data_IF_073470409111
#
_entry.id   IF_073470409111
#
_cell.length_a   1.000
_cell.length_b   1.000
_cell.length_c   1.000
_cell.angle_alpha   90.00
_cell.angle_beta   90.00
_cell.angle_gamma   90.00
#
_symmetry.space_group_name_H-M   'P 1'
#
loop_
_entity.id
_entity.type
_entity.pdbx_description
1 polymer ?
#
# COMPACT_ATOMS: atom_id res chain seq x y z
N UNK A 1 6.59 74.12 46.60
CA UNK A 1 7.49 73.85 47.15
C UNK A 1 8.32 72.51 46.89
N UNK A 2 9.92 72.86 46.63
CA UNK A 2 10.61 71.92 45.84
C UNK A 2 11.12 70.85 46.95
N UNK A 3 10.76 69.36 46.02
CA UNK A 3 11.75 68.44 46.94
C UNK A 3 12.95 68.27 47.17
N UNK A 4 13.14 67.74 48.84
CA UNK A 4 14.49 67.95 48.67
C UNK A 4 15.59 66.78 47.77
N UNK A 5 14.54 65.71 47.39
CA UNK A 5 15.80 65.33 46.37
C UNK A 5 16.21 65.36 44.84
N UNK A 6 14.96 66.59 44.57
CA UNK A 6 15.33 66.96 43.43
C UNK A 6 16.07 68.52 43.59
N UNK A 7 16.19 69.22 44.79
CA UNK A 7 16.99 69.93 45.04
C UNK A 7 18.91 69.57 45.21
N UNK A 8 18.97 68.11 45.83
CA UNK A 8 19.84 67.98 45.66
C UNK A 8 20.60 67.27 43.89
N UNK A 9 19.86 66.87 43.25
CA UNK A 9 20.52 66.44 42.05
C UNK A 9 20.19 67.43 41.33
N UNK A 10 19.67 68.41 41.22
CA UNK A 10 20.21 70.19 40.47
C UNK A 10 21.28 70.56 40.93
N UNK A 11 21.53 70.48 42.51
CA UNK A 11 22.47 71.03 43.19
C UNK A 11 23.84 70.33 42.59
N UNK A 12 24.12 68.99 42.65
CA UNK A 12 25.31 67.99 42.32
C UNK A 12 25.28 67.66 40.92
N UNK A 13 24.47 68.64 39.75
CA UNK A 13 24.63 68.29 38.41
C UNK A 13 25.96 68.10 37.95
N UNK A 14 26.72 69.03 38.27
CA UNK A 14 27.93 69.49 37.89
C UNK A 14 28.88 68.29 37.97
N UNK A 15 28.76 67.44 39.37
CA UNK A 15 29.43 66.33 39.88
C UNK A 15 29.30 65.57 39.29
N UNK A 16 27.81 64.97 38.15
CA UNK A 16 27.75 64.08 37.06
C UNK A 16 28.29 63.84 35.90
N UNK A 17 28.50 65.13 35.46
CA UNK A 17 29.41 65.10 34.24
C UNK A 17 30.77 65.40 34.22
N UNK A 18 31.70 64.83 34.90
CA UNK A 18 32.88 64.71 35.62
C UNK A 18 33.69 64.00 34.10
N UNK A 19 32.59 62.70 34.17
CA UNK A 19 32.95 61.44 33.37
C UNK A 19 32.29 61.27 32.22
N UNK A 20 32.77 61.74 30.62
CA UNK A 20 32.05 60.75 29.48
C UNK A 20 32.25 59.83 29.65
N UNK A 21 31.23 58.55 29.23
CA UNK A 21 31.44 57.28 29.16
C UNK A 21 31.87 57.18 27.74
N UNK A 22 33.56 55.87 27.87
CA UNK A 22 34.00 56.18 26.51
C UNK A 22 33.37 54.57 26.03
N UNK A 23 32.75 55.19 24.83
CA UNK A 23 31.64 54.42 24.15
C UNK A 23 32.66 53.71 23.11
N UNK A 24 33.94 53.99 22.73
CA UNK A 24 34.46 53.38 21.73
C UNK A 24 35.26 51.81 22.92
N UNK A 25 35.66 52.29 23.99
CA UNK A 25 35.79 51.23 24.90
C UNK A 25 34.66 49.99 25.49
N UNK A 26 33.79 50.25 25.48
CA UNK A 26 32.18 49.59 25.52
C UNK A 26 32.21 49.13 24.15
N UNK A 27 31.91 49.65 22.64
CA UNK A 27 31.63 48.82 21.76
C UNK A 27 32.78 47.72 21.64
N UNK A 28 33.91 48.37 21.61
CA UNK A 28 34.73 46.88 21.54
C UNK A 28 34.94 45.75 22.52
N UNK A 29 34.26 46.03 23.70
CA UNK A 29 34.14 45.01 24.53
C UNK A 29 32.97 44.18 23.93
N UNK A 30 31.74 44.93 23.32
CA UNK A 30 30.99 44.09 22.75
C UNK A 30 31.16 43.67 21.24
N UNK A 31 31.69 44.32 20.00
CA UNK A 31 32.27 43.39 19.48
C UNK A 31 33.14 42.35 19.44
N UNK A 32 34.11 42.60 20.58
CA UNK A 32 34.95 41.29 20.95
C UNK A 32 33.97 39.85 21.09
N UNK A 33 32.89 40.17 21.55
CA UNK A 33 31.86 39.11 21.74
C UNK A 33 31.19 38.37 20.69
N UNK A 34 31.03 39.17 19.60
CA UNK A 34 30.20 38.87 18.56
C UNK A 34 31.08 37.89 17.67
N UNK A 35 32.58 38.34 17.35
CA UNK A 35 33.76 37.84 16.54
C UNK A 35 33.56 36.36 16.77
N UNK A 36 33.10 35.84 17.96
CA UNK A 36 33.57 34.57 18.33
C UNK A 36 32.05 33.67 17.76
N UNK A 37 31.51 33.75 16.65
CA UNK A 37 30.88 33.14 16.11
C UNK A 37 31.17 32.10 14.90
N UNK A 38 31.89 31.33 15.44
CA UNK A 38 32.65 29.69 14.50
C UNK A 38 30.79 29.66 13.57
N UNK A 39 31.07 29.65 12.25
CA UNK A 39 30.34 29.25 11.43
C UNK A 39 30.41 27.87 11.30
N UNK A 40 28.59 27.36 11.34
CA UNK A 40 28.64 25.83 11.21
C UNK A 40 29.28 25.53 10.21
N UNK A 41 29.78 24.19 10.61
CA UNK A 41 30.99 23.72 9.58
C UNK A 41 29.62 22.49 9.07
N UNK A 42 29.24 23.15 8.01
CA UNK A 42 29.03 22.00 6.96
C UNK A 42 29.44 21.07 6.28
N UNK A 43 29.12 19.77 6.26
CA UNK A 43 29.89 19.13 5.85
C UNK A 43 29.18 18.63 4.43
N UNK A 44 29.43 18.70 3.36
CA UNK A 44 29.13 18.70 2.09
C UNK A 44 29.07 17.04 1.63
N UNK A 45 28.06 16.48 1.77
CA UNK A 45 27.96 14.73 1.92
C UNK A 45 28.20 13.97 0.29
N UNK A 46 28.00 14.84 -0.63
CA UNK A 46 28.12 14.71 -1.86
C UNK A 46 29.61 14.93 -2.31
N UNK A 47 30.67 15.64 -1.54
CA UNK A 47 32.09 15.59 -1.22
C UNK A 47 33.17 14.16 -1.29
N UNK A 48 31.82 13.19 0.05
CA UNK A 48 32.33 12.18 0.67
C UNK A 48 32.73 10.94 -0.59
N UNK A 49 33.93 10.57 -0.82
CA UNK A 49 33.14 9.37 -1.87
C UNK A 49 33.00 8.30 -1.21
N UNK A 50 32.97 7.68 0.04
CA UNK A 50 31.86 6.62 0.88
C UNK A 50 30.55 6.54 0.42
N UNK A 51 29.77 8.12 0.47
CA UNK A 51 28.35 8.19 -0.13
C UNK A 51 28.53 8.26 -1.46
N UNK A 52 29.21 8.60 -2.58
CA UNK A 52 29.11 8.59 -3.75
C UNK A 52 28.67 6.75 -4.10
N UNK A 53 29.87 6.05 -3.26
CA UNK A 53 29.93 4.66 -3.68
C UNK A 53 28.32 3.74 -3.02
N UNK A 54 28.35 4.11 -1.75
CA UNK A 54 26.81 3.86 -1.74
C UNK A 54 25.74 3.80 -1.97
N UNK A 55 25.46 5.49 -2.91
CA UNK A 55 24.46 6.13 -4.09
C UNK A 55 24.50 5.11 -4.77
N UNK A 56 25.32 4.68 -5.77
CA UNK A 56 25.54 3.72 -7.18
C UNK A 56 25.58 2.49 -6.73
N UNK A 57 25.23 1.65 -5.03
CA UNK A 57 25.48 0.71 -5.17
C UNK A 57 23.46 0.69 -4.77
N UNK A 58 22.95 1.37 -4.62
CA UNK A 58 21.21 1.61 -3.84
C UNK A 58 20.83 1.94 -5.56
N UNK A 59 21.52 2.56 -6.81
CA UNK A 59 20.67 2.90 -7.74
C UNK A 59 21.06 1.56 -8.16
N UNK A 60 22.14 0.71 -8.68
CA UNK A 60 22.50 -0.35 -9.41
C UNK A 60 21.39 -1.54 -8.91
N UNK A 61 20.94 -1.70 -7.37
CA UNK A 61 20.89 -2.51 -7.10
C UNK A 61 18.56 -2.31 -7.37
N UNK A 62 18.40 -0.74 -7.15
CA UNK A 62 17.35 -0.55 -7.70
C UNK A 62 16.62 -0.97 -9.20
N UNK A 63 17.75 -0.19 -9.68
CA UNK A 63 17.49 -0.92 -11.36
C UNK A 63 17.59 -2.15 -11.50
N UNK A 64 18.04 -2.90 -11.23
CA UNK A 64 17.93 -4.16 -11.44
C UNK A 64 17.04 -4.90 -10.72
N UNK A 65 16.38 -4.54 -9.45
CA UNK A 65 15.01 -4.85 -9.15
C UNK A 65 13.82 -4.47 -9.94
N UNK A 66 13.89 -3.17 -10.18
CA UNK A 66 12.56 -2.80 -11.38
C UNK A 66 12.85 -3.59 -12.62
N UNK A 67 14.18 -3.66 -13.25
CA UNK A 67 14.50 -4.23 -14.57
C UNK A 67 14.10 -6.24 -14.28
N UNK A 68 13.99 -6.99 -13.34
CA UNK A 68 13.79 -8.15 -12.70
C UNK A 68 12.23 -8.15 -12.88
N UNK A 69 11.74 -7.11 -12.11
CA UNK A 69 9.77 -7.04 -12.32
C UNK A 69 9.82 -6.37 -13.18
N UNK A 70 10.00 -5.89 -14.42
CA UNK A 70 9.03 -5.49 -15.89
C UNK A 70 9.38 -6.72 -16.88
N UNK A 71 10.42 -7.66 -16.51
CA UNK A 71 11.00 -8.68 -17.37
C UNK A 71 10.28 -9.66 -16.76
N UNK A 72 9.88 -10.19 -15.43
CA UNK A 72 8.86 -11.28 -15.30
C UNK A 72 7.54 -10.75 -15.36
N UNK A 73 7.37 -9.61 -15.59
CA UNK A 73 5.59 -9.18 -15.40
C UNK A 73 5.22 -9.78 -16.40
N UNK A 74 3.84 -10.97 -16.54
CA UNK A 74 3.24 -10.91 -17.55
C UNK A 74 3.40 -9.52 -18.64
N UNK A 75 3.47 -9.93 -19.75
CA UNK A 75 3.14 -8.51 -20.83
C UNK A 75 1.52 -8.76 -20.62
N UNK A 76 1.16 -7.49 -20.46
CA UNK A 76 -0.50 -7.40 -20.09
C UNK A 76 -0.87 -6.41 -21.29
N UNK A 77 0.11 -6.75 -22.33
CA UNK A 77 -0.35 -6.02 -23.86
C UNK A 77 -1.90 -7.61 -24.67
N UNK A 78 -2.85 -6.90 -23.94
CA UNK A 78 -4.08 -7.60 -24.42
C UNK A 78 -4.60 -6.17 -24.69
N UNK A 79 -4.72 -5.83 -25.58
CA UNK A 79 -5.47 -4.53 -25.99
C UNK A 79 -6.01 -4.95 -27.11
N UNK A 80 -7.39 -5.02 -27.02
CA UNK A 80 -8.56 -5.30 -27.65
C UNK A 80 -9.53 -5.44 -27.72
N UNK A 81 -10.90 -5.65 -28.25
CA UNK A 81 -12.32 -5.94 -27.44
C UNK A 81 -12.86 -7.34 -26.86
N UNK A 82 -11.89 -8.01 -27.30
CA UNK A 82 -11.48 -9.42 -25.86
C UNK A 82 -11.13 -9.49 -24.53
N UNK A 83 -10.34 -8.42 -24.78
CA UNK A 83 -9.55 -8.22 -23.16
C UNK A 83 -10.93 -7.33 -22.31
N UNK A 84 -11.57 -6.68 -23.50
CA UNK A 84 -12.78 -5.68 -22.64
C UNK A 84 -14.15 -6.55 -22.39
N UNK A 85 -14.51 -7.61 -23.01
CA UNK A 85 -15.57 -8.74 -22.82
C UNK A 85 -14.53 -9.46 -21.67
N UNK A 86 -13.52 -10.06 -21.65
CA UNK A 86 -12.98 -10.54 -20.41
C UNK A 86 -13.32 -9.66 -19.11
N UNK A 87 -12.83 -8.62 -19.12
CA UNK A 87 -12.90 -7.74 -18.14
C UNK A 87 -14.59 -7.20 -17.45
N UNK A 88 -15.29 -7.30 -18.28
CA UNK A 88 -16.95 -7.76 -18.26
C UNK A 88 -17.27 -8.61 -17.29
N UNK A 89 -17.16 -9.61 -17.85
CA UNK A 89 -17.00 -11.01 -17.39
C UNK A 89 -16.23 -11.53 -15.78
N UNK A 90 -14.99 -11.12 -15.70
CA UNK A 90 -14.63 -11.07 -14.68
C UNK A 90 -14.94 -10.33 -13.15
N UNK A 91 -15.41 -8.86 -13.56
CA UNK A 91 -16.04 -8.21 -12.90
C UNK A 91 -17.51 -8.72 -12.46
N UNK A 92 -18.03 -9.84 -13.64
CA UNK A 92 -19.80 -10.37 -13.11
C UNK A 92 -19.03 -11.20 -12.55
N UNK A 93 -18.60 -11.71 -12.66
CA UNK A 93 -18.49 -13.88 -12.20
C UNK A 93 -17.44 -13.80 -11.07
N UNK A 94 -16.37 -13.40 -10.93
CA UNK A 94 -15.06 -13.63 -9.95
C UNK A 94 -15.42 -13.20 -8.53
N UNK A 95 -16.29 -12.28 -8.37
CA UNK A 95 -16.15 -11.67 -7.14
C UNK A 95 -17.32 -12.90 -6.63
N UNK A 96 -18.53 -13.67 -7.44
CA UNK A 96 -19.71 -14.47 -7.18
C UNK A 96 -19.14 -15.81 -6.51
N UNK A 97 -18.44 -15.97 -7.22
CA UNK A 97 -17.59 -17.09 -6.98
C UNK A 97 -16.71 -16.73 -6.07
N UNK A 98 -15.98 -16.05 -5.79
CA UNK A 98 -14.85 -15.84 -4.54
C UNK A 98 -15.94 -15.75 -3.83
N UNK A 99 -17.06 -14.94 -2.85
CA UNK A 99 -17.61 -15.16 -1.90
C UNK A 99 -18.01 -16.26 -1.80
N UNK A 100 -18.62 -17.08 -2.83
CA UNK A 100 -19.98 -18.21 -2.45
C UNK A 100 -18.81 -19.59 -1.88
N UNK A 101 -17.15 -19.63 -2.46
CA UNK A 101 -16.60 -20.51 -1.69
C UNK A 101 -15.73 -19.89 -0.22
N UNK A 102 -15.36 -18.96 -0.01
CA UNK A 102 -15.59 -18.54 1.30
C UNK A 102 -15.99 -19.12 2.73
N UNK A 103 -17.92 -18.61 1.96
CA UNK A 103 -19.12 -19.28 2.75
C UNK A 103 -19.30 -20.71 2.95
N UNK A 104 -19.07 -21.60 2.01
CA UNK A 104 -18.22 -22.93 1.54
C UNK A 104 -17.66 -23.54 2.92
N UNK A 105 -16.56 -22.64 2.73
CA UNK A 105 -15.39 -23.08 3.39
C UNK A 105 -15.31 -22.98 4.93
N UNK A 106 -16.67 -21.90 5.30
CA UNK A 106 -16.73 -21.60 7.01
C UNK A 106 -17.90 -22.70 6.86
N UNK A 107 -18.64 -23.10 6.40
CA UNK A 107 -20.17 -23.93 6.42
C UNK A 107 -19.61 -24.93 7.59
N UNK A 108 -20.41 -24.69 9.05
CA UNK A 108 -20.14 -25.64 10.33
C UNK A 108 -20.76 -27.35 9.51
N UNK A 109 -21.48 -27.18 8.52
CA UNK A 109 -22.70 -28.14 8.25
C UNK A 109 -21.85 -29.12 7.10
N UNK A 110 -21.05 -28.58 6.29
CA UNK A 110 -20.30 -29.44 5.55
C UNK A 110 -19.21 -30.66 6.54
N UNK A 111 -18.90 -31.93 6.19
CA UNK A 111 -17.35 -32.34 6.48
C UNK A 111 -16.70 -31.83 5.95
N UNK A 112 -15.09 -32.00 6.54
CA UNK A 112 -13.82 -31.63 5.69
C UNK A 112 -13.42 -32.09 4.83
N UNK A 113 -14.09 -33.62 4.75
CA UNK A 113 -14.06 -34.36 3.12
C UNK A 113 -14.64 -33.61 2.00
N UNK A 114 -15.98 -33.35 2.44
CA UNK A 114 -16.33 -32.90 1.27
C UNK A 114 -16.53 -31.34 0.69
N UNK A 115 -15.81 -30.42 1.96
CA UNK A 115 -15.28 -29.71 1.37
C UNK A 115 -13.39 -29.82 0.35
N UNK A 116 -12.45 -30.51 1.35
CA UNK A 116 -11.68 -30.93 0.35
C UNK A 116 -12.13 -31.01 -0.98
N UNK A 117 -13.12 -32.09 -1.28
CA UNK A 117 -13.52 -32.45 -2.66
C UNK A 117 -14.06 -31.30 -3.60
N UNK A 118 -14.67 -30.43 -2.58
CA UNK A 118 -15.39 -29.53 -3.40
C UNK A 118 -14.15 -28.48 -3.91
N UNK A 119 -13.42 -28.27 -2.87
CA UNK A 119 -12.05 -27.61 -3.46
C UNK A 119 -11.06 -27.79 -4.59
N UNK A 120 -10.84 -28.99 -4.54
CA UNK A 120 -9.88 -29.71 -5.03
C UNK A 120 -11.08 -29.33 -6.47
N UNK A 121 -12.20 -29.36 -7.01
CA UNK A 121 -12.44 -29.15 -8.12
C UNK A 121 -12.43 -27.70 -8.23
N UNK A 122 -12.78 -26.83 -7.75
CA UNK A 122 -12.50 -25.34 -7.76
C UNK A 122 -11.11 -24.96 -8.78
N UNK A 123 -10.25 -25.85 -7.79
CA UNK A 123 -8.79 -25.35 -8.00
C UNK A 123 -8.43 -25.89 -9.58
N UNK A 124 -9.27 -27.47 -9.95
CA UNK A 124 -9.28 -27.45 -11.42
C UNK A 124 -9.49 -26.49 -12.22
N UNK A 125 -10.69 -26.13 -11.79
CA UNK A 125 -11.76 -24.83 -12.88
C UNK A 125 -10.85 -23.64 -13.04
N UNK A 126 -10.15 -23.56 -11.57
CA UNK A 126 -9.00 -22.42 -11.59
C UNK A 126 -8.17 -22.27 -12.98
N UNK A 127 -7.47 -23.64 -12.94
CA UNK A 127 -6.31 -23.82 -13.50
C UNK A 127 -6.74 -24.00 -14.98
N UNK A 128 -7.71 -24.35 -15.43
CA UNK A 128 -8.42 -24.52 -16.73
C UNK A 128 -8.61 -22.97 -17.02
N UNK A 129 -8.96 -21.95 -15.89
CA UNK A 129 -9.55 -20.39 -16.55
C UNK A 129 -8.20 -20.21 -17.19
N UNK A 130 -6.66 -20.44 -15.85
CA UNK A 130 -5.67 -19.62 -16.09
C UNK A 130 -5.19 -19.95 -17.70
N UNK A 131 -5.17 -21.51 -17.98
CA UNK A 131 -5.13 -22.00 -19.39
C UNK A 131 -5.61 -21.16 -20.72
N UNK A 132 -6.75 -20.49 -20.07
CA UNK A 132 -7.59 -20.06 -21.71
C UNK A 132 -7.09 -18.32 -21.44
N UNK A 133 -7.45 -18.00 -20.33
CA UNK A 133 -6.04 -16.50 -20.61
C UNK A 133 -5.30 -16.24 -21.74
N UNK A 134 -4.55 -17.63 -21.14
CA UNK A 134 -2.83 -17.69 -21.64
C UNK A 134 -3.22 -17.94 -23.26
N UNK A 135 -3.93 -18.71 -23.77
CA UNK A 135 -4.93 -19.27 -24.34
C UNK A 135 -5.38 -17.86 -25.85
N UNK A 136 -6.06 -17.21 -24.89
CA UNK A 136 -6.91 -15.97 -25.61
C UNK A 136 -5.75 -14.94 -25.68
N UNK A 137 -4.48 -14.95 -25.66
CA UNK A 137 -3.38 -14.22 -25.67
C UNK A 137 -2.84 -14.42 -27.10
N UNK A 138 -2.69 -15.65 -27.43
CA UNK A 138 -1.91 -16.18 -28.80
C UNK A 138 -2.73 -16.61 -29.35
N UNK A 139 -4.28 -16.92 -29.51
CA UNK A 139 -5.11 -17.23 -30.34
C UNK A 139 -5.88 -16.18 -31.51
N UNK A 140 -6.24 -16.09 -32.65
CA UNK A 140 -6.97 -15.85 -33.59
C UNK A 140 -8.05 -15.57 -33.70
N UNK A 141 -8.77 -16.13 -32.71
CA UNK A 141 -10.24 -16.99 -32.93
C UNK A 141 -10.82 -16.43 -31.13
N UNK A 142 -10.29 -15.55 -30.39
CA UNK A 142 -11.07 -15.23 -29.21
C UNK A 142 -11.94 -15.04 -28.76
N UNK A 143 -12.96 -15.03 -29.94
CA UNK A 143 -14.98 -15.46 -28.89
C UNK A 143 -14.80 -16.41 -29.39
N UNK A 144 -14.23 -17.87 -29.56
CA UNK A 144 -14.44 -19.17 -29.14
C UNK A 144 -13.90 -19.60 -27.38
N UNK A 145 -12.60 -18.50 -27.33
CA UNK A 145 -11.96 -18.19 -26.00
C UNK A 145 -12.85 -18.00 -25.13
N UNK A 146 -13.58 -17.19 -25.35
CA UNK A 146 -14.50 -16.48 -24.26
C UNK A 146 -15.65 -17.33 -23.68
N UNK A 147 -15.90 -18.13 -24.86
CA UNK A 147 -17.09 -18.91 -24.58
C UNK A 147 -16.70 -19.53 -23.70
N UNK A 148 -15.38 -20.46 -23.65
CA UNK A 148 -14.81 -21.58 -22.91
C UNK A 148 -14.90 -20.68 -21.39
N UNK A 149 -14.37 -19.95 -21.81
CA UNK A 149 -13.97 -19.01 -20.06
C UNK A 149 -15.61 -18.65 -19.31
N UNK A 150 -16.58 -18.14 -19.91
CA UNK A 150 -17.94 -18.19 -19.57
C UNK A 150 -18.58 -19.65 -19.19
N UNK A 151 -17.98 -20.50 -20.35
CA UNK A 151 -18.21 -22.46 -19.57
C UNK A 151 -17.94 -22.51 -18.11
N UNK A 152 -16.82 -22.57 -18.17
CA UNK A 152 -16.07 -22.50 -16.72
C UNK A 152 -16.93 -21.97 -15.84
N UNK A 153 -16.76 -20.32 -15.72
CA UNK A 153 -17.77 -19.54 -14.70
C UNK A 153 -19.12 -20.63 -14.44
N UNK A 154 -19.44 -21.00 -15.70
CA UNK A 154 -21.08 -21.91 -15.19
C UNK A 154 -20.33 -23.12 -14.63
N UNK A 155 -19.74 -23.81 -15.15
CA UNK A 155 -19.23 -24.99 -14.29
C UNK A 155 -18.90 -24.66 -12.93
N UNK A 156 -18.31 -23.74 -12.76
CA UNK A 156 -18.67 -23.38 -10.92
C UNK A 156 -19.72 -23.08 -9.99
N UNK A 157 -20.27 -22.09 -10.87
CA UNK A 157 -21.35 -21.83 -10.38
C UNK A 157 -22.60 -23.31 -10.28
N UNK A 158 -22.83 -23.96 -11.54
CA UNK A 158 -23.39 -25.56 -11.12
C UNK A 158 -22.87 -26.08 -9.74
N UNK A 159 -21.21 -26.07 -9.66
CA UNK A 159 -20.87 -27.09 -8.41
C UNK A 159 -21.32 -26.32 -7.03
N UNK A 160 -21.01 -24.48 -7.00
CA UNK A 160 -21.77 -24.25 -5.70
C UNK A 160 -23.11 -24.69 -5.54
N UNK A 161 -24.20 -24.41 -6.97
CA UNK A 161 -25.32 -24.97 -6.39
C UNK A 161 -25.39 -26.44 -5.98
N UNK A 162 -25.20 -27.15 -6.44
CA UNK A 162 -24.96 -28.54 -6.48
C UNK A 162 -24.79 -28.92 -4.94
N UNK A 163 -23.66 -28.53 -4.54
CA UNK A 163 -23.52 -28.47 -2.54
C UNK A 163 -24.39 -27.47 -2.07
N UNK A 164 -24.85 -26.70 -2.56
CA UNK A 164 -25.80 -26.10 -1.53
C UNK A 164 -27.17 -26.81 -1.75
N UNK A 165 -27.37 -27.72 -2.34
CA UNK A 165 -28.61 -28.59 -2.80
C UNK A 165 -28.55 -29.40 -1.70
N UNK A 166 -27.42 -29.92 -1.61
CA UNK A 166 -27.24 -31.26 -1.04
C UNK A 166 -27.20 -30.45 0.86
N UNK A 167 -26.72 -29.62 1.05
CA UNK A 167 -26.80 -29.00 2.66
C UNK A 167 -28.07 -28.83 3.28
N UNK A 168 -28.72 -28.74 2.01
CA UNK A 168 -30.03 -27.95 2.21
C UNK A 168 -31.27 -29.42 2.31
N UNK A 169 -30.89 -30.38 1.49
CA UNK A 169 -31.34 -31.59 1.56
C UNK A 169 -31.20 -32.73 2.44
N UNK A 170 -30.43 -32.50 3.07
CA UNK A 170 -29.79 -33.32 4.51
C UNK A 170 -30.86 -32.22 5.91
N UNK A 171 -31.01 -30.89 5.46
CA UNK A 171 -32.02 -29.85 6.57
C UNK A 171 -33.18 -30.56 6.90
N UNK A 172 -34.06 -31.31 5.54
CA UNK A 172 -34.78 -31.69 5.43
C UNK A 172 -35.39 -33.06 5.80
N UNK A 173 -34.45 -33.59 5.85
CA UNK A 173 -34.50 -35.24 6.34
C UNK A 173 -34.41 -35.29 7.83
N UNK A 174 -33.69 -34.74 8.55
CA UNK A 174 -33.50 -34.39 9.92
C UNK A 174 -34.99 -33.75 10.29
N UNK A 175 -35.63 -32.93 9.88
CA UNK A 175 -37.04 -32.20 10.61
C UNK A 175 -38.09 -33.23 10.57
N UNK A 176 -37.57 -34.63 9.57
CA UNK A 176 -38.81 -35.59 9.75
C UNK A 176 -38.68 -36.69 10.55
N UNK A 177 -37.08 -37.06 11.20
CA UNK A 177 -36.98 -38.36 11.72
C UNK A 177 -37.44 -37.75 13.32
N UNK A 178 -38.11 -36.38 13.83
CA UNK A 178 -38.67 -36.18 15.11
C UNK A 178 -39.78 -36.43 15.39
N UNK A 179 -40.71 -37.10 14.80
CA UNK A 179 -41.61 -37.69 14.59
C UNK A 179 -41.59 -39.03 14.29
N UNK A 180 -41.40 -39.96 15.41
CA UNK A 180 -41.63 -41.41 15.17
C UNK A 180 -41.95 -41.49 16.90
N UNK A 181 -43.65 -42.03 16.62
CA UNK A 181 -43.79 -42.69 17.91
C UNK A 181 -43.31 -43.11 18.57
#
# INVERSE_FOLDING_TARGET
MMDNFEKRIRENKEAFNVHKVDRDKLWKGIASQLEEKTEPKVIPLWKSRGFRVAASIVLLVGLSLTAFMTMNAPSQNMEGYASEELLEIDMHYQHLVHQQVVLIQENPKLSALDKEEFLSFMDELDEEYMQLKLEMRDNLDNERVLEAIVNNYKKRIELIENLLKQINASKNEMDYEGYTL
#
